data_IF_516309180872
#
_entry.id   IF_516309180872
#
_cell.length_a   1.000
_cell.length_b   1.000
_cell.length_c   1.000
_cell.angle_alpha   90.00
_cell.angle_beta   90.00
_cell.angle_gamma   90.00
#
_symmetry.space_group_name_H-M   'P 1'
#
loop_
_entity.id
_entity.type
_entity.pdbx_description
1 polymer ?
#
# COMPACT_ATOMS: atom_id res chain seq x y z
N UNK A 1 19.16 -25.54 36.07
CA UNK A 1 18.92 -24.09 36.12
C UNK A 1 18.87 -23.18 34.39
N UNK A 2 17.50 -22.86 34.28
CA UNK A 2 16.95 -21.26 34.82
C UNK A 2 17.44 -20.55 33.76
N UNK A 3 17.02 -19.86 32.88
CA UNK A 3 15.52 -19.09 32.92
C UNK A 3 15.21 -18.54 32.13
N UNK A 4 13.57 -19.03 31.58
CA UNK A 4 12.86 -18.34 31.06
C UNK A 4 12.35 -16.71 31.28
N UNK A 5 12.29 -15.88 30.51
CA UNK A 5 11.94 -14.89 30.87
C UNK A 5 10.65 -14.30 30.33
N UNK A 6 9.52 -14.18 30.58
CA UNK A 6 8.31 -13.14 29.82
C UNK A 6 8.53 -11.92 29.90
N UNK A 7 8.20 -10.88 29.17
CA UNK A 7 7.87 -9.48 29.47
C UNK A 7 6.47 -9.14 28.57
N UNK A 8 5.97 -8.77 30.02
CA UNK A 8 4.02 -8.82 29.73
C UNK A 8 3.50 -7.57 28.92
N UNK A 9 2.35 -7.41 28.37
CA UNK A 9 1.67 -6.67 28.01
C UNK A 9 1.40 -5.70 29.38
N UNK A 10 1.35 -3.87 28.57
CA UNK A 10 0.74 -2.90 29.12
C UNK A 10 -0.65 -2.59 28.74
N UNK A 11 -2.07 -2.34 29.51
CA UNK A 11 -3.08 -1.78 29.03
C UNK A 11 -2.95 -0.33 29.50
N UNK A 12 -3.89 0.69 29.16
CA UNK A 12 -4.02 2.25 29.80
C UNK A 12 -5.17 2.12 30.88
N UNK A 13 -5.12 2.07 31.80
CA UNK A 13 -6.23 2.56 32.54
C UNK A 13 -6.92 3.74 32.44
N UNK A 14 -7.87 3.93 33.13
CA UNK A 14 -9.30 4.89 32.22
C UNK A 14 -9.48 5.88 33.85
N UNK A 15 -9.55 7.21 33.26
CA UNK A 15 -9.60 8.44 34.58
C UNK A 15 -11.32 8.86 34.44
N UNK A 16 -11.67 9.30 35.66
CA UNK A 16 -13.08 9.38 35.37
C UNK A 16 -13.93 10.96 35.23
N UNK A 17 -14.73 10.94 35.30
CA UNK A 17 -15.76 12.58 34.60
C UNK A 17 -15.94 13.15 35.98
N UNK A 18 -16.32 14.29 35.45
CA UNK A 18 -16.67 15.32 36.45
C UNK A 18 -18.18 15.34 36.42
N UNK A 19 -18.92 15.46 37.29
CA UNK A 19 -20.39 15.96 37.46
C UNK A 19 -21.05 17.05 37.16
N UNK A 20 -22.13 17.47 36.98
CA UNK A 20 -23.20 18.36 36.82
C UNK A 20 -23.27 19.43 37.35
N UNK A 21 -23.79 20.79 36.92
CA UNK A 21 -24.37 22.03 37.81
C UNK A 21 -24.95 22.12 36.80
N UNK A 22 -26.70 21.95 37.35
CA UNK A 22 -27.71 23.14 36.17
C UNK A 22 -28.21 24.53 36.74
N UNK A 23 -28.91 25.18 35.98
CA UNK A 23 -29.78 25.85 35.71
C UNK A 23 -30.59 26.93 34.03
N UNK A 24 -31.52 26.35 33.74
CA UNK A 24 -32.33 27.40 33.78
C UNK A 24 -31.89 28.18 32.30
N UNK A 25 -33.45 28.04 31.49
CA UNK A 25 -34.14 28.86 30.70
C UNK A 25 -33.72 30.56 29.90
N UNK A 26 -33.64 30.21 28.20
CA UNK A 26 -35.07 30.66 27.75
C UNK A 26 -35.17 30.43 26.18
N UNK A 27 -36.10 30.12 25.61
CA UNK A 27 -36.67 30.59 24.44
C UNK A 27 -36.11 31.41 23.44
N UNK A 28 -36.32 31.50 21.97
CA UNK A 28 -36.74 32.35 20.89
C UNK A 28 -35.08 32.51 20.41
N UNK A 29 -35.18 32.37 18.62
CA UNK A 29 -36.01 32.43 17.80
C UNK A 29 -35.18 34.12 16.72
N UNK A 30 -34.77 33.54 15.51
CA UNK A 30 -34.67 34.51 14.20
C UNK A 30 -33.74 35.00 13.82
N UNK A 31 -33.61 34.12 12.48
CA UNK A 31 -32.78 34.77 11.47
C UNK A 31 -33.60 36.44 10.97
N UNK A 32 -32.95 37.60 10.32
CA UNK A 32 -32.43 37.41 9.24
C UNK A 32 -31.32 38.54 8.64
N UNK A 33 -30.76 38.24 8.01
CA UNK A 33 -29.91 38.82 6.34
C UNK A 33 -29.14 40.11 6.60
N UNK A 34 -28.15 39.95 6.05
CA UNK A 34 -27.60 41.49 5.22
C UNK A 34 -27.26 42.74 4.83
N UNK A 35 -25.98 42.67 5.09
CA UNK A 35 -26.03 44.05 4.55
C UNK A 35 -24.19 44.36 3.36
N UNK A 36 -24.10 44.62 2.26
CA UNK A 36 -23.17 44.75 1.57
C UNK A 36 -22.42 45.98 1.73
N UNK A 37 -20.88 45.71 1.26
CA UNK A 37 -20.54 46.43 0.19
C UNK A 37 -18.73 47.29 0.88
N UNK A 38 -17.86 47.64 0.10
CA UNK A 38 -16.83 48.64 0.01
C UNK A 38 -15.46 48.24 0.85
N UNK A 39 -14.24 47.93 0.58
CA UNK A 39 -13.42 48.24 -0.62
C UNK A 39 -12.52 48.94 -0.44
N UNK A 40 -11.31 48.44 -0.68
CA UNK A 40 -9.98 49.34 -1.11
C UNK A 40 -9.01 48.52 -1.44
N UNK A 41 -8.44 48.90 -2.57
CA UNK A 41 -6.93 48.65 -3.22
C UNK A 41 -5.88 49.05 -2.86
N UNK A 42 -4.98 48.26 -2.35
CA UNK A 42 -3.44 49.23 -2.81
C UNK A 42 -3.02 47.75 -3.70
N UNK A 43 -1.99 48.55 -4.81
CA UNK A 43 -0.56 47.76 -5.41
C UNK A 43 0.57 47.96 -4.74
N UNK A 44 2.02 47.52 -4.18
CA UNK A 44 2.95 47.34 -4.77
C UNK A 44 3.90 46.63 -4.33
N UNK A 45 4.57 46.18 -4.95
CA UNK A 45 5.84 45.26 -4.69
C UNK A 45 6.47 45.59 -3.61
N UNK A 46 7.34 44.67 -3.31
CA UNK A 46 8.89 44.16 -3.28
C UNK A 46 9.11 43.02 -2.93
N UNK A 47 10.15 42.11 -3.82
CA UNK A 47 11.02 40.88 -3.70
C UNK A 47 11.01 40.76 -2.31
N UNK A 48 11.91 39.62 -1.65
CA UNK A 48 12.90 39.45 -0.57
C UNK A 48 13.10 37.52 -0.57
N UNK A 49 14.00 37.23 -1.23
CA UNK A 49 14.62 35.66 -1.18
C UNK A 49 15.26 35.67 -0.26
N UNK A 50 14.60 34.91 0.89
CA UNK A 50 15.21 34.05 2.12
C UNK A 50 16.40 32.93 1.27
N UNK A 51 17.89 33.02 1.50
CA UNK A 51 18.51 32.11 1.26
C UNK A 51 19.56 31.92 2.45
N UNK A 52 18.87 30.50 3.17
CA UNK A 52 20.27 30.41 4.18
C UNK A 52 21.34 30.04 3.93
N UNK A 53 22.25 30.44 4.08
CA UNK A 53 24.08 29.72 3.86
C UNK A 53 24.25 28.65 4.92
N UNK A 54 24.30 27.80 4.65
CA UNK A 54 24.96 26.21 5.61
C UNK A 54 26.72 27.08 5.70
N UNK A 55 26.97 27.13 6.44
CA UNK A 55 28.53 27.57 7.09
C UNK A 55 29.63 26.20 7.51
N UNK A 56 30.28 25.53 6.09
CA UNK A 56 31.11 24.71 7.13
C UNK A 56 32.44 24.97 6.91
N UNK A 57 33.24 25.59 7.71
CA UNK A 57 35.00 25.71 7.74
C UNK A 57 35.89 24.44 8.42
N UNK A 58 36.43 23.70 7.82
CA UNK A 58 37.53 23.16 7.97
C UNK A 58 38.69 24.64 7.90
N UNK A 59 39.53 24.30 9.37
CA UNK A 59 40.92 24.92 9.08
C UNK A 59 42.37 24.28 8.96
N UNK A 60 43.35 24.41 7.66
CA UNK A 60 44.08 23.58 7.35
C UNK A 60 45.44 23.50 8.43
N UNK A 61 46.34 22.37 8.06
CA UNK A 61 47.37 21.88 8.82
C UNK A 61 48.54 22.11 8.98
N UNK A 62 49.33 22.71 9.91
CA UNK A 62 50.68 22.63 10.16
C UNK A 62 51.98 23.62 9.80
N UNK A 63 52.59 24.08 10.98
CA UNK A 63 53.73 24.07 10.58
C UNK A 63 54.25 24.52 12.24
N UNK A 64 55.03 23.29 13.05
CA UNK A 64 55.34 24.26 14.07
C UNK A 64 57.16 24.56 13.96
N UNK A 65 57.78 25.15 15.30
CA UNK A 65 59.24 25.38 15.50
C UNK A 65 59.29 25.67 16.62
N UNK A 66 60.40 25.18 17.22
CA UNK A 66 60.62 25.21 18.73
C UNK A 66 60.84 26.58 19.72
N UNK A 67 60.67 26.61 20.78
CA UNK A 67 61.40 26.49 21.70
C UNK A 67 62.16 27.85 22.55
N UNK A 68 62.07 27.99 23.58
CA UNK A 68 63.14 28.56 24.93
C UNK A 68 62.20 29.08 25.59
N UNK A 69 63.10 28.54 27.51
CA UNK A 69 62.69 28.28 28.84
C UNK A 69 63.42 29.53 28.74
N UNK A 70 63.20 30.81 30.06
CA UNK A 70 63.47 30.75 31.00
C UNK A 70 63.09 31.53 32.36
N UNK A 71 62.41 30.55 33.43
CA UNK A 71 63.06 30.56 35.05
C UNK A 71 63.08 31.62 35.92
N UNK A 72 62.79 31.49 36.84
CA UNK A 72 62.74 32.54 38.21
C UNK A 72 61.92 32.77 39.26
N UNK A 73 62.23 32.23 40.24
CA UNK A 73 61.85 32.71 42.00
C UNK A 73 61.16 31.89 42.59
N UNK A 74 61.18 30.85 43.67
CA UNK A 74 60.66 30.47 44.91
C UNK A 74 59.68 31.88 45.81
N UNK A 75 58.39 30.34 46.14
CA UNK A 75 58.44 30.27 47.97
C UNK A 75 58.08 28.93 48.07
N UNK A 76 58.23 28.45 49.12
CA UNK A 76 57.96 27.10 49.68
C UNK A 76 56.69 26.84 50.50
N UNK A 77 56.81 25.18 50.27
CA UNK A 77 55.44 24.79 51.71
C UNK A 77 54.00 24.53 51.14
N UNK A 78 53.50 23.11 51.57
CA UNK A 78 52.12 22.42 51.22
C UNK A 78 52.19 21.39 49.59
N UNK A 79 52.45 19.92 50.34
CA UNK A 79 51.94 19.33 49.50
C UNK A 79 50.42 19.16 49.95
N UNK A 80 49.53 18.95 48.78
CA UNK A 80 48.94 17.89 48.82
C UNK A 80 48.39 16.69 47.46
N UNK A 81 48.67 15.68 47.39
CA UNK A 81 47.90 14.97 47.02
C UNK A 81 47.86 15.08 44.85
N UNK A 82 47.84 13.79 44.27
CA UNK A 82 47.39 13.73 42.79
C UNK A 82 46.66 13.67 42.39
N UNK A 83 46.36 14.58 41.01
CA UNK A 83 44.22 14.67 40.80
C UNK A 83 43.94 13.58 40.12
N UNK A 84 42.68 13.05 40.61
CA UNK A 84 41.90 11.89 40.02
C UNK A 84 41.90 11.83 39.11
N UNK A 85 42.45 10.06 38.51
CA UNK A 85 42.05 9.91 37.51
C UNK A 85 40.90 9.96 36.85
N UNK A 86 40.63 10.65 35.98
CA UNK A 86 39.18 10.19 34.78
C UNK A 86 38.84 9.19 34.34
N UNK A 87 37.82 8.47 34.05
CA UNK A 87 37.05 7.88 33.35
C UNK A 87 37.60 7.52 32.28
N UNK A 88 38.26 8.18 31.64
CA UNK A 88 38.49 7.58 30.23
C UNK A 88 39.70 7.32 29.43
N UNK A 89 40.78 6.77 30.27
CA UNK A 89 41.49 5.77 30.09
C UNK A 89 41.38 4.13 30.15
N UNK A 90 39.98 4.05 30.38
CA UNK A 90 39.81 2.26 30.56
C UNK A 90 38.05 1.53 29.73
N UNK A 91 38.76 2.43 28.46
CA UNK A 91 37.71 1.58 27.73
C UNK A 91 38.54 1.11 26.66
N UNK A 92 37.88 -0.30 26.43
CA UNK A 92 38.83 -1.76 25.57
C UNK A 92 39.32 -0.51 24.08
N UNK A 93 40.04 -1.18 23.67
CA UNK A 93 40.98 -0.95 22.51
C UNK A 93 39.89 -1.52 21.08
N UNK A 94 39.26 -0.36 20.68
CA UNK A 94 38.08 -1.44 19.76
C UNK A 94 38.63 -1.87 18.74
N UNK A 95 39.85 -0.63 17.86
CA UNK A 95 40.69 -0.87 16.84
C UNK A 95 41.15 -2.34 16.22
N UNK A 96 40.78 -3.39 17.11
CA UNK A 96 41.04 -4.99 16.76
C UNK A 96 39.24 -5.07 15.95
N UNK A 97 38.34 -4.80 16.55
CA UNK A 97 36.93 -4.70 16.09
C UNK A 97 37.25 -4.56 14.87
N UNK A 98 37.25 -3.14 14.60
CA UNK A 98 36.52 -2.13 13.40
C UNK A 98 37.89 -2.82 12.23
N UNK A 99 39.25 -3.58 12.68
CA UNK A 99 39.99 -3.98 11.74
C UNK A 99 39.45 -5.54 11.35
N UNK A 100 38.86 -6.28 12.39
CA UNK A 100 38.24 -7.24 11.80
C UNK A 100 36.78 -7.11 11.15
N UNK A 101 36.29 -6.17 11.07
CA UNK A 101 34.93 -6.06 10.27
C UNK A 101 35.27 -5.97 8.99
N UNK A 102 36.79 -4.71 8.72
CA UNK A 102 37.08 -4.13 7.38
C UNK A 102 37.54 -5.15 6.67
N UNK A 103 38.94 -6.34 7.43
CA UNK A 103 39.51 -7.27 6.59
C UNK A 103 38.15 -8.09 6.22
N UNK A 104 37.12 -8.82 6.69
CA UNK A 104 36.17 -9.43 6.19
C UNK A 104 35.73 -8.44 5.07
N UNK A 105 35.24 -7.46 5.39
CA UNK A 105 34.64 -6.66 4.22
C UNK A 105 35.13 -6.44 3.13
N UNK A 106 36.51 -6.53 2.89
CA UNK A 106 37.44 -6.47 1.73
C UNK A 106 38.05 -8.02 1.05
N UNK A 107 37.79 -9.41 2.35
CA UNK A 107 37.86 -10.78 1.96
C UNK A 107 36.41 -10.56 0.93
N UNK A 108 35.26 -9.96 1.44
CA UNK A 108 34.38 -10.81 0.83
C UNK A 108 34.30 -9.89 -0.70
N UNK A 109 34.57 -8.86 -0.71
CA UNK A 109 34.72 -7.94 -2.01
C UNK A 109 35.66 -8.65 -3.01
N UNK A 110 36.67 -9.27 -2.38
CA UNK A 110 37.80 -10.11 -3.22
C UNK A 110 37.21 -11.30 -3.83
N UNK A 111 35.79 -12.22 -2.87
CA UNK A 111 35.62 -13.04 -3.63
C UNK A 111 34.83 -12.74 -4.20
N UNK A 112 34.13 -11.69 -4.35
CA UNK A 112 33.15 -11.05 -5.17
C UNK A 112 33.44 -11.01 -6.56
N UNK A 113 34.91 -10.27 -6.74
CA UNK A 113 35.55 -9.85 -8.01
C UNK A 113 36.71 -11.26 -8.39
N UNK A 114 36.29 -12.26 -7.66
CA UNK A 114 36.48 -13.53 -8.24
C UNK A 114 35.99 -14.66 -9.31
N UNK A 115 34.63 -14.11 -9.15
CA UNK A 115 33.45 -15.29 -8.87
C UNK A 115 33.81 -14.74 -11.29
N UNK A 116 34.56 -15.40 -11.87
CA UNK A 116 34.15 -15.58 -13.05
C UNK A 116 32.69 -16.06 -13.94
N UNK A 117 31.54 -15.13 -13.86
CA UNK A 117 30.66 -15.40 -13.85
C UNK A 117 30.65 -15.72 -15.93
N UNK A 118 30.57 -16.92 -15.87
CA UNK A 118 30.20 -17.48 -17.22
C UNK A 118 28.71 -17.32 -17.83
N UNK A 119 27.88 -16.44 -18.80
CA UNK A 119 26.76 -16.52 -18.54
C UNK A 119 25.99 -17.69 -18.86
N UNK A 120 25.27 -17.95 -18.39
CA UNK A 120 24.50 -19.01 -18.46
C UNK A 120 23.14 -18.76 -19.65
N UNK A 121 22.55 -19.83 -20.16
CA UNK A 121 22.13 -19.34 -21.63
C UNK A 121 20.85 -18.42 -21.24
N UNK A 122 20.67 -17.57 -22.20
CA UNK A 122 19.25 -16.50 -22.26
C UNK A 122 17.97 -16.95 -21.51
N UNK A 123 17.74 -18.25 -21.63
CA UNK A 123 16.56 -18.50 -21.81
C UNK A 123 16.21 -18.74 -20.27
N UNK A 124 17.34 -18.53 -18.73
CA UNK A 124 17.27 -19.21 -17.68
C UNK A 124 17.28 -18.00 -16.75
N UNK A 125 18.05 -16.53 -16.99
CA UNK A 125 17.45 -15.56 -16.17
C UNK A 125 16.89 -15.36 -15.18
N UNK A 126 16.55 -16.42 -14.18
CA UNK A 126 15.84 -16.34 -12.97
C UNK A 126 15.77 -14.59 -12.78
N UNK A 127 14.68 -14.07 -12.68
CA UNK A 127 14.74 -12.87 -12.16
C UNK A 127 14.69 -12.38 -10.56
N UNK A 128 16.44 -12.57 -10.01
CA UNK A 128 16.57 -12.94 -8.24
C UNK A 128 16.40 -12.22 -7.56
N UNK A 129 15.39 -10.79 -7.85
CA UNK A 129 15.15 -9.60 -7.34
C UNK A 129 13.53 -9.14 -7.71
N UNK A 130 13.47 -10.10 -7.77
CA UNK A 130 11.70 -9.89 -8.26
C UNK A 130 11.68 -8.27 -8.85
N UNK A 131 12.43 -7.83 -9.96
CA UNK A 131 11.90 -6.66 -10.22
C UNK A 131 11.43 -6.42 -11.56
N UNK A 132 10.63 -8.37 -12.08
CA UNK A 132 10.19 -8.30 -13.06
C UNK A 132 10.84 -7.78 -14.71
N UNK A 133 10.08 -8.54 -15.68
CA UNK A 133 10.50 -8.09 -16.86
C UNK A 133 9.66 -7.97 -18.13
N UNK A 134 9.79 -7.20 -19.26
CA UNK A 134 8.80 -7.21 -20.33
C UNK A 134 9.40 -8.41 -20.85
N UNK A 135 8.11 -9.47 -21.56
CA UNK A 135 7.99 -10.32 -22.22
C UNK A 135 7.00 -10.25 -23.62
N UNK A 136 6.93 -11.21 -24.51
CA UNK A 136 5.96 -11.41 -25.39
C UNK A 136 5.66 -9.92 -26.28
N UNK A 137 7.47 -9.81 -27.20
CA UNK A 137 7.57 -8.90 -27.94
C UNK A 137 7.29 -7.03 -27.57
N UNK A 138 7.43 -6.92 -26.06
CA UNK A 138 6.85 -5.70 -25.63
C UNK A 138 5.91 -5.76 -24.74
N UNK A 139 5.20 -6.52 -24.46
CA UNK A 139 3.76 -6.47 -24.26
C UNK A 139 3.17 -6.19 -22.84
N UNK A 140 3.55 -7.38 -22.55
CA UNK A 140 3.05 -8.02 -21.55
C UNK A 140 4.45 -8.15 -20.30
N UNK A 141 3.96 -7.51 -19.14
CA UNK A 141 4.77 -7.42 -17.62
C UNK A 141 4.78 -8.75 -16.97
N UNK A 142 5.87 -9.15 -16.73
CA UNK A 142 5.48 -10.18 -15.93
C UNK A 142 6.64 -9.79 -15.03
N UNK A 143 5.98 -9.99 -13.77
CA UNK A 143 6.77 -10.19 -12.29
C UNK A 143 6.55 -11.19 -11.01
N UNK A 144 7.08 -11.34 -10.50
CA UNK A 144 7.09 -12.59 -9.34
C UNK A 144 7.25 -12.21 -8.10
N UNK A 145 5.79 -12.74 -7.30
CA UNK A 145 5.89 -12.28 -5.47
C UNK A 145 5.74 -13.35 -4.98
N UNK A 146 6.67 -13.16 -3.92
CA UNK A 146 6.56 -14.79 -2.53
C UNK A 146 5.58 -13.89 -1.62
N UNK A 147 4.83 -14.80 -1.16
CA UNK A 147 3.63 -14.29 -0.53
C UNK A 147 4.29 -14.28 1.03
N UNK A 148 4.27 -13.19 1.82
CA UNK A 148 5.16 -12.64 3.02
C UNK A 148 4.20 -13.43 4.22
N UNK A 149 5.09 -13.33 5.34
CA UNK A 149 3.99 -14.01 6.31
C UNK A 149 2.86 -13.07 6.78
N UNK A 150 2.67 -11.66 6.52
CA UNK A 150 1.87 -10.49 7.06
C UNK A 150 0.43 -9.94 5.77
N UNK A 151 0.54 -10.84 4.91
CA UNK A 151 0.08 -10.75 3.98
C UNK A 151 -0.76 -11.98 3.74
N UNK A 152 -0.77 -13.14 4.47
CA UNK A 152 -1.86 -13.80 5.12
C UNK A 152 -2.83 -13.42 5.91
N UNK A 153 -4.32 -14.03 5.94
CA UNK A 153 -4.92 -14.07 6.90
C UNK A 153 -4.92 -15.16 8.01
N UNK A 154 -5.87 -14.93 8.95
CA UNK A 154 -5.77 -15.89 10.01
C UNK A 154 -6.16 -17.84 9.47
N UNK A 155 -6.81 -17.66 7.91
CA UNK A 155 -6.95 -19.17 7.46
C UNK A 155 -5.52 -19.24 6.69
N UNK A 156 -4.26 -18.84 6.83
CA UNK A 156 -3.26 -18.83 5.91
C UNK A 156 -3.52 -18.75 4.60
N UNK A 157 -4.36 -18.11 4.00
CA UNK A 157 -4.81 -17.90 2.87
C UNK A 157 -4.02 -16.74 2.83
N UNK A 158 -3.46 -15.62 1.12
CA UNK A 158 -3.21 -14.46 1.18
C UNK A 158 -4.78 -13.88 0.78
N UNK A 159 -4.62 -12.42 1.63
CA UNK A 159 -6.11 -11.39 1.54
C UNK A 159 -6.23 -11.41 -0.01
N UNK A 160 -7.60 -11.00 -0.40
CA UNK A 160 -7.21 -10.11 -1.64
C UNK A 160 -6.70 -8.74 -2.00
N UNK A 161 -7.23 -7.88 -0.63
CA UNK A 161 -5.94 -6.65 -0.53
C UNK A 161 -4.43 -7.04 -0.81
N UNK A 162 -3.82 -8.56 -0.78
CA UNK A 162 -3.05 -8.85 -0.96
C UNK A 162 -2.68 -9.13 -2.07
N UNK A 163 -3.45 -9.74 -3.10
CA UNK A 163 -3.70 -10.00 -4.38
C UNK A 163 -3.88 -8.35 -5.18
N UNK A 164 -4.42 -7.44 -4.74
CA UNK A 164 -4.60 -6.70 -5.11
C UNK A 164 -3.18 -5.73 -5.07
N UNK A 165 -2.81 -5.12 -4.00
CA UNK A 165 -1.43 -4.62 -3.94
C UNK A 165 -0.39 -5.01 -5.13
N UNK A 166 -0.55 -6.66 -5.46
CA UNK A 166 0.01 -7.15 -6.02
C UNK A 166 0.27 -6.72 -7.93
N UNK A 167 -1.32 -6.95 -7.72
CA UNK A 167 -2.05 -6.48 -9.40
C UNK A 167 -1.23 -4.64 -9.57
N UNK A 168 -1.22 -3.83 -8.69
CA UNK A 168 -1.07 -2.28 -8.31
C UNK A 168 0.46 -2.45 -8.87
N UNK A 169 1.52 -2.86 -7.73
CA UNK A 169 2.80 -2.97 -7.94
C UNK A 169 3.22 -3.03 -9.17
N UNK A 170 2.58 -4.53 -9.98
CA UNK A 170 2.87 -4.80 -11.19
C UNK A 170 2.30 -3.93 -12.20
N UNK A 171 1.32 -3.20 -12.32
CA UNK A 171 1.09 -2.18 -13.33
C UNK A 171 1.80 -1.30 -13.14
N UNK A 172 2.77 -0.53 -12.03
CA UNK A 172 3.50 0.77 -11.99
C UNK A 172 4.91 0.10 -12.67
N UNK A 173 5.50 -0.90 -12.15
CA UNK A 173 6.11 -1.44 -12.88
C UNK A 173 6.19 -1.92 -14.36
N UNK A 174 4.90 -2.50 -14.90
CA UNK A 174 5.48 -2.32 -16.27
C UNK A 174 5.09 -0.70 -16.70
N UNK A 175 4.51 0.50 -16.47
CA UNK A 175 4.45 1.58 -16.88
C UNK A 175 5.79 2.22 -16.57
N UNK A 176 6.93 1.78 -15.72
CA UNK A 176 8.56 2.03 -15.63
C UNK A 176 9.18 1.24 -16.32
N UNK A 177 8.98 -0.10 -16.48
CA UNK A 177 9.88 -0.59 -17.67
C UNK A 177 9.67 -0.38 -19.19
N UNK A 178 8.44 0.02 -19.37
CA UNK A 178 7.91 0.84 -21.09
C UNK A 178 8.90 1.90 -20.73
N UNK A 179 9.24 2.73 -19.89
CA UNK A 179 10.19 4.02 -19.91
C UNK A 179 8.72 5.20 -20.13
N UNK A 180 7.79 4.77 -19.78
CA UNK A 180 6.50 5.74 -19.89
C UNK A 180 6.47 6.46 -18.66
N UNK A 181 7.54 6.44 -17.35
CA UNK A 181 7.83 6.79 -16.26
C UNK A 181 7.08 8.29 -16.39
N UNK A 182 6.33 9.48 -16.03
CA UNK A 182 6.93 10.84 -16.00
C UNK A 182 6.82 11.00 -14.09
N UNK A 183 6.50 11.87 -13.90
CA UNK A 183 6.73 12.86 -12.45
C UNK A 183 5.62 12.12 -11.51
N UNK A 184 4.62 11.56 -12.18
CA UNK A 184 3.32 10.94 -11.31
C UNK A 184 3.63 9.10 -11.27
N UNK A 185 2.79 9.08 -10.46
CA UNK A 185 2.20 7.27 -10.17
C UNK A 185 1.58 7.01 -11.29
N UNK A 186 2.34 6.42 -12.44
CA UNK A 186 1.48 5.99 -13.66
C UNK A 186 1.49 6.60 -14.65
N UNK A 187 1.52 8.26 -14.86
CA UNK A 187 1.71 9.04 -15.46
C UNK A 187 2.45 9.24 -16.73
N UNK A 188 2.12 9.19 -17.67
CA UNK A 188 3.06 9.58 -19.19
C UNK A 188 3.77 10.72 -19.13
N UNK A 189 4.88 11.09 -19.54
CA UNK A 189 4.99 12.21 -19.68
C UNK A 189 4.32 13.09 -20.74
N UNK A 190 3.54 12.99 -21.65
CA UNK A 190 2.89 13.73 -21.64
C UNK A 190 1.14 14.29 -21.49
N UNK A 191 0.97 13.12 -20.38
CA UNK A 191 -0.25 13.12 -19.37
C UNK A 191 0.34 14.40 -18.27
N UNK A 192 0.96 14.04 -17.88
CA UNK A 192 1.93 15.04 -17.17
C UNK A 192 2.33 16.35 -17.44
N UNK A 193 2.43 17.05 -18.90
CA UNK A 193 1.84 18.37 -19.38
C UNK A 193 0.96 18.47 -19.18
N UNK A 194 -0.40 17.85 -19.33
CA UNK A 194 -1.98 17.96 -19.52
C UNK A 194 -2.55 18.26 -18.53
N UNK A 195 -1.61 17.98 -16.66
CA UNK A 195 -2.11 17.80 -15.82
C UNK A 195 -3.16 16.84 -15.79
N UNK A 196 -2.93 15.44 -16.28
CA UNK A 196 -3.66 14.31 -16.65
C UNK A 196 -3.54 13.07 -15.87
N UNK A 197 -4.37 12.35 -15.06
CA UNK A 197 -3.98 11.53 -14.16
C UNK A 197 -5.23 10.04 -14.84
N UNK A 198 -4.46 9.09 -14.44
CA UNK A 198 -5.25 7.60 -14.51
C UNK A 198 -6.33 7.82 -13.31
N UNK A 199 -7.38 7.48 -13.43
CA UNK A 199 -8.57 6.87 -12.50
C UNK A 199 -9.40 5.39 -12.94
N UNK A 200 -8.87 4.10 -11.83
CA UNK A 200 -9.70 3.20 -12.02
C UNK A 200 -11.19 3.43 -11.94
N UNK A 201 -12.01 3.11 -13.23
CA UNK A 201 -13.63 3.27 -13.06
C UNK A 201 -14.40 1.58 -12.35
N UNK A 202 -13.40 0.46 -13.72
CA UNK A 202 -14.25 -0.61 -12.79
C UNK A 202 -13.10 -1.75 -12.57
N UNK A 203 -13.45 -2.28 -11.91
CA UNK A 203 -12.49 -3.62 -11.50
C UNK A 203 -13.33 -4.39 -11.11
N UNK A 204 -12.44 -6.09 -11.93
CA UNK A 204 -12.93 -7.25 -11.63
C UNK A 204 -11.97 -8.58 -11.62
N UNK A 205 -12.45 -9.10 -10.40
CA UNK A 205 -11.47 -9.67 -9.78
C UNK A 205 -11.86 -11.23 -9.57
N UNK A 206 -11.27 -12.18 -10.36
CA UNK A 206 -12.11 -13.92 -9.87
C UNK A 206 -10.82 -14.15 -9.31
N UNK A 207 -10.80 -15.29 -8.53
CA UNK A 207 -10.21 -16.09 -7.92
C UNK A 207 -10.18 -17.48 -7.83
N UNK A 208 -9.59 -18.22 -8.29
CA UNK A 208 -9.98 -19.38 -8.39
C UNK A 208 -9.06 -20.23 -7.53
N UNK A 209 -7.87 -20.07 -6.74
CA UNK A 209 -7.44 -20.25 -5.26
C UNK A 209 -6.62 -19.47 -5.07
N UNK A 210 -6.44 -18.92 -3.56
CA UNK A 210 -5.47 -17.99 -3.15
C UNK A 210 -4.23 -19.17 -2.48
N UNK A 211 -3.34 -18.22 -2.75
CA UNK A 211 -1.88 -19.04 -2.31
C UNK A 211 -1.83 -18.85 -1.00
N UNK A 212 -0.55 -19.94 -0.13
CA UNK A 212 -0.27 -19.81 0.84
C UNK A 212 0.72 -18.90 1.38
N UNK A 213 0.90 -18.89 2.21
CA UNK A 213 2.70 -18.30 3.26
C UNK A 213 3.59 -19.06 2.39
N UNK A 214 5.04 -18.40 1.47
CA UNK A 214 6.03 -19.11 1.54
C UNK A 214 5.57 -19.69 -0.29
N UNK A 215 4.40 -19.76 -0.88
CA UNK A 215 4.16 -19.57 -1.81
C UNK A 215 4.80 -18.80 -2.99
N UNK A 216 5.24 -18.80 -4.06
CA UNK A 216 5.96 -17.65 -5.39
C UNK A 216 4.01 -17.52 -6.51
N UNK A 217 3.91 -16.58 -6.25
CA UNK A 217 3.43 -16.32 -7.54
C UNK A 217 3.81 -14.80 -8.78
N UNK A 218 3.48 -15.75 -10.26
CA UNK A 218 3.68 -14.97 -11.51
C UNK A 218 2.61 -14.18 -11.21
N UNK A 219 2.83 -12.86 -11.62
CA UNK A 219 1.77 -11.59 -12.22
C UNK A 219 2.17 -11.41 -13.49
N UNK A 220 1.35 -11.71 -14.65
CA UNK A 220 1.50 -11.43 -16.07
C UNK A 220 0.46 -9.58 -15.99
N UNK A 221 1.06 -8.69 -16.60
CA UNK A 221 -0.04 -7.68 -16.38
C UNK A 221 0.20 -7.04 -17.71
N UNK A 222 -0.77 -6.95 -18.70
CA UNK A 222 -0.78 -6.76 -20.25
C UNK A 222 -2.20 -5.29 -20.27
N UNK A 223 -1.84 -4.23 -21.20
CA UNK A 223 -2.72 -2.99 -21.47
C UNK A 223 -3.32 -3.06 -22.58
N UNK A 224 -4.62 -3.25 -22.61
CA UNK A 224 -5.19 -2.94 -24.37
C UNK A 224 -6.24 -1.62 -24.10
N UNK A 225 -6.67 -1.33 -25.81
CA UNK A 225 -7.56 -0.24 -25.81
C UNK A 225 -8.53 -0.63 -25.25
N UNK A 226 -9.89 0.42 -24.87
CA UNK A 226 -10.71 0.30 -24.05
C UNK A 226 -11.67 1.41 -24.63
N UNK A 227 -12.54 1.35 -25.38
CA UNK A 227 -13.29 1.82 -26.29
C UNK A 227 -12.21 3.17 -26.94
N UNK A 228 -12.90 4.52 -26.62
CA UNK A 228 -11.95 5.22 -27.74
C UNK A 228 -11.58 6.48 -26.64
N UNK A 229 -11.57 6.27 -24.98
CA UNK A 229 -11.04 7.17 -24.32
C UNK A 229 -10.42 6.82 -23.16
N UNK A 230 -10.64 4.97 -22.82
CA UNK A 230 -10.42 4.27 -21.88
C UNK A 230 -8.84 3.27 -22.35
N UNK A 231 -8.60 2.78 -21.26
CA UNK A 231 -7.46 1.71 -20.98
C UNK A 231 -7.79 0.16 -20.57
N UNK A 232 -7.81 -0.61 -21.25
CA UNK A 232 -8.20 -1.78 -19.87
C UNK A 232 -6.95 -2.41 -19.54
N UNK A 233 -6.75 -3.26 -18.49
CA UNK A 233 -5.49 -3.17 -17.61
C UNK A 233 -6.01 -5.03 -17.25
N UNK A 234 -5.62 -5.77 -17.78
CA UNK A 234 -5.61 -7.39 -17.39
C UNK A 234 -4.80 -7.69 -16.82
N UNK A 235 -4.52 -8.95 -16.02
CA UNK A 235 -4.01 -9.25 -14.98
C UNK A 235 -3.80 -11.22 -15.19
N UNK A 236 -3.33 -11.20 -15.23
CA UNK A 236 -3.04 -13.38 -14.87
C UNK A 236 -2.06 -13.66 -13.77
N UNK A 237 -2.61 -14.27 -12.55
CA UNK A 237 -1.99 -14.82 -11.69
C UNK A 237 -1.35 -16.07 -11.40
N UNK A 238 -0.44 -16.55 -11.46
CA UNK A 238 -0.20 -17.96 -11.75
C UNK A 238 0.40 -18.49 -10.39
N UNK A 239 0.42 -19.70 -9.80
CA UNK A 239 1.27 -20.39 -9.24
C UNK A 239 2.30 -20.55 -9.83
N UNK A 240 3.83 -19.91 -9.74
CA UNK A 240 5.36 -20.11 -9.73
C UNK A 240 5.67 -21.75 -10.36
N UNK A 241 5.17 -22.75 -9.25
CA UNK A 241 5.18 -23.97 -9.30
C UNK A 241 4.39 -24.89 -10.56
N UNK A 242 3.48 -24.57 -10.04
CA UNK A 242 2.27 -25.48 -10.94
C UNK A 242 1.90 -25.02 -12.26
N UNK A 243 2.21 -23.71 -12.56
CA UNK A 243 1.81 -22.67 -13.79
C UNK A 243 0.17 -22.56 -13.47
N UNK A 244 -0.50 -23.49 -12.74
CA UNK A 244 -2.05 -22.79 -12.54
C UNK A 244 -2.49 -21.89 -12.35
N UNK A 245 -3.00 -21.37 -12.84
CA UNK A 245 -4.05 -19.84 -12.98
C UNK A 245 -4.61 -19.72 -11.31
N UNK A 246 -4.03 -18.59 -10.50
CA UNK A 246 -4.84 -18.38 -9.44
C UNK A 246 -6.04 -17.79 -9.32
N UNK A 247 -5.42 -16.73 -10.36
CA UNK A 247 -6.18 -15.34 -10.41
C UNK A 247 -6.54 -14.53 -11.27
N UNK A 248 -7.61 -13.95 -11.70
CA UNK A 248 -7.83 -13.12 -13.24
C UNK A 248 -8.07 -12.11 -12.64
N UNK A 249 -7.69 -11.05 -13.19
CA UNK A 249 -8.11 -9.76 -12.99
C UNK A 249 -8.33 -8.50 -14.50
N UNK A 250 -9.24 -7.75 -14.58
CA UNK A 250 -9.05 -6.89 -15.50
C UNK A 250 -10.19 -5.30 -15.12
N UNK A 251 -9.23 -4.35 -15.10
CA UNK A 251 -9.80 -3.44 -14.94
C UNK A 251 -9.48 -1.91 -16.42
N UNK A 252 -10.69 -1.15 -15.97
CA UNK A 252 -10.86 0.20 -16.60
C UNK A 252 -10.32 1.42 -16.19
N UNK A 253 -9.88 1.89 -17.15
CA UNK A 253 -9.20 3.05 -16.70
C UNK A 253 -9.60 4.65 -17.52
N UNK A 254 -9.31 5.10 -17.20
CA UNK A 254 -9.85 6.70 -17.83
C UNK A 254 -9.05 8.07 -17.33
N UNK A 255 -9.18 8.96 -18.26
CA UNK A 255 -8.31 10.11 -18.12
C UNK A 255 -9.16 11.03 -16.96
N UNK A 256 -8.61 11.76 -15.59
CA UNK A 256 -9.02 12.93 -15.29
C UNK A 256 -8.40 14.06 -15.19
N UNK A 257 -8.30 15.26 -15.20
CA UNK A 257 -8.10 16.27 -15.13
C UNK A 257 -7.77 16.64 -13.63
N UNK A 258 -6.45 16.69 -13.61
CA UNK A 258 -6.05 16.59 -11.90
C UNK A 258 -6.93 18.42 -11.17
N UNK A 259 -6.71 19.36 -12.03
CA UNK A 259 -7.22 20.50 -11.03
C UNK A 259 -8.47 20.68 -11.48
N UNK A 260 -9.46 20.51 -12.57
CA UNK A 260 -10.81 20.60 -12.93
C UNK A 260 -11.90 19.53 -11.80
N UNK A 261 -10.99 18.42 -11.51
CA UNK A 261 -11.73 17.23 -11.34
C UNK A 261 -12.60 16.40 -12.47
N UNK A 262 -12.36 16.84 -13.80
CA UNK A 262 -13.12 15.94 -15.10
C UNK A 262 -12.70 15.22 -15.51
N UNK A 263 -14.06 14.42 -15.83
CA UNK A 263 -13.27 13.19 -16.84
C UNK A 263 -12.53 14.40 -18.34
N UNK A 264 -11.66 13.57 -18.72
CA UNK A 264 -10.76 13.83 -20.34
C UNK A 264 -10.72 13.02 -21.47
N UNK A 265 -11.65 13.05 -22.29
CA UNK A 265 -10.88 12.50 -23.61
C UNK A 265 -9.23 12.17 -23.74
N UNK A 266 -8.69 11.11 -24.25
CA UNK A 266 -7.37 10.97 -24.65
C UNK A 266 -6.79 11.64 -25.83
N UNK A 267 -5.77 12.57 -25.10
CA UNK A 267 -5.24 13.32 -26.59
C UNK A 267 -4.58 12.36 -26.98
N UNK A 268 -4.28 12.79 -28.35
CA UNK A 268 -3.70 11.97 -29.36
C UNK A 268 -2.17 11.68 -29.05
N UNK A 269 -1.48 13.20 -28.48
CA UNK A 269 0.27 12.67 -28.00
C UNK A 269 -0.09 11.62 -27.15
N UNK A 270 -0.96 11.20 -25.83
CA UNK A 270 -0.70 10.35 -24.74
C UNK A 270 -1.55 8.88 -25.56
N UNK A 271 -2.03 9.42 -26.41
CA UNK A 271 -2.71 7.65 -27.57
C UNK A 271 -1.22 7.04 -28.05
N UNK A 272 -0.33 7.94 -28.99
CA UNK A 272 0.95 7.71 -29.49
C UNK A 272 1.84 6.70 -28.56
N UNK A 273 1.82 7.65 -27.28
CA UNK A 273 2.81 7.22 -25.99
C UNK A 273 2.62 5.75 -25.59
N UNK A 274 1.08 5.24 -25.20
CA UNK A 274 0.68 4.29 -25.15
C UNK A 274 0.27 3.37 -25.82
N UNK A 275 -0.33 3.36 -27.18
CA UNK A 275 -0.75 2.93 -28.37
C UNK A 275 0.26 1.26 -28.59
N UNK A 276 1.40 1.62 -28.64
CA UNK A 276 2.73 0.42 -29.08
C UNK A 276 2.14 -0.79 -28.27
N UNK A 277 1.60 -0.03 -26.70
CA UNK A 277 1.74 -1.57 -25.76
C UNK A 277 0.31 -1.81 -25.89
N UNK A 278 -0.36 -1.09 -26.07
CA UNK A 278 -1.66 -2.02 -26.69
C UNK A 278 -1.82 -3.41 -26.91
N UNK A 279 -2.36 -4.80 -26.31
CA UNK A 279 -2.40 -5.94 -27.19
C UNK A 279 -4.11 -5.99 -27.73
N UNK A 280 -3.96 -6.56 -28.73
CA UNK A 280 -5.54 -6.95 -29.50
C UNK A 280 -5.28 -8.15 -28.81
N UNK A 281 -6.15 -8.77 -27.62
CA UNK A 281 -6.80 -9.83 -26.83
C UNK A 281 -8.02 -9.64 -26.03
N UNK A 282 -8.65 -10.47 -26.40
CA UNK A 282 -10.12 -10.66 -25.15
C UNK A 282 -9.73 -10.40 -23.91
N UNK A 283 -10.72 -9.42 -23.07
CA UNK A 283 -10.34 -9.64 -21.84
C UNK A 283 -10.00 -11.01 -20.88
N UNK A 284 -9.53 -10.46 -19.77
CA UNK A 284 -9.25 -12.56 -19.02
C UNK A 284 -10.15 -12.47 -18.53
N UNK A 285 -10.98 -11.37 -18.06
CA UNK A 285 -12.45 -11.83 -17.32
C UNK A 285 -13.23 -11.32 -18.05
N UNK A 286 -14.65 -11.92 -18.57
CA UNK A 286 -15.66 -12.27 -18.99
C UNK A 286 -16.86 -10.43 -18.11
N UNK A 287 -17.00 -9.77 -19.36
CA UNK A 287 -17.51 -8.67 -18.57
C UNK A 287 -18.50 -8.93 -17.81
N UNK A 288 -19.17 -8.30 -16.76
CA UNK A 288 -20.17 -8.71 -15.81
C UNK A 288 -20.65 -7.01 -16.09
N UNK A 289 -21.96 -7.49 -16.69
CA UNK A 289 -22.71 -6.65 -17.58
C UNK A 289 -24.17 -6.30 -16.42
N UNK A 290 -23.90 -7.23 -15.27
CA UNK A 290 -25.21 -6.75 -14.27
C UNK A 290 -25.18 -5.58 -13.58
N UNK A 291 -26.28 -5.21 -13.67
CA UNK A 291 -26.44 -3.83 -12.95
C UNK A 291 -26.31 -4.03 -11.77
N UNK A 292 -25.41 -3.27 -10.56
CA UNK A 292 -25.47 -3.18 -9.39
C UNK A 292 -26.80 -2.63 -9.03
N UNK A 293 -27.90 -3.75 -8.16
CA UNK A 293 -28.40 -2.74 -7.88
C UNK A 293 -28.36 -1.24 -6.79
N UNK A 294 -29.59 -0.50 -6.62
CA UNK A 294 -29.22 0.57 -5.70
C UNK A 294 -29.61 -0.35 -4.33
N UNK A 295 -28.38 0.38 -3.82
CA UNK A 295 -28.85 0.17 -1.80
C UNK A 295 -28.16 1.27 -1.19
N UNK A 296 -29.24 1.17 -0.21
CA UNK A 296 -29.50 2.12 0.75
C UNK A 296 -29.70 1.48 2.16
N UNK A 297 -29.92 2.49 3.24
CA UNK A 297 -30.25 2.67 4.83
C UNK A 297 -30.82 1.35 4.90
N UNK A 298 -32.27 1.68 3.75
CA UNK A 298 -33.45 0.65 3.71
C UNK A 298 -33.44 -0.81 3.83
N UNK A 299 -32.39 -0.94 2.33
CA UNK A 299 -32.49 -2.10 1.95
C UNK A 299 -30.92 -3.11 2.15
N UNK A 300 -30.10 -2.12 2.48
CA UNK A 300 -29.04 -3.19 3.81
C UNK A 300 -28.79 -3.93 4.82
N UNK A 301 -28.48 -4.68 4.75
CA UNK A 301 -28.47 -5.91 5.88
C UNK A 301 -27.39 -5.51 6.88
N UNK A 302 -26.46 -4.94 6.35
CA UNK A 302 -25.25 -4.82 7.64
C UNK A 302 -24.85 -3.25 6.77
N UNK A 303 -24.61 -2.22 8.24
CA UNK A 303 -24.27 -0.99 8.02
C UNK A 303 -22.94 -0.79 8.96
N UNK A 304 -22.43 -0.26 8.73
CA UNK A 304 -20.49 -0.05 9.23
C UNK A 304 -20.82 1.87 9.23
N UNK A 305 -20.32 2.52 10.32
CA UNK A 305 -20.58 4.07 9.73
C UNK A 305 -19.23 4.54 11.01
N UNK A 306 -18.75 5.63 10.53
CA UNK A 306 -17.77 6.43 10.72
C UNK A 306 -15.84 6.04 10.32
N UNK A 307 -16.14 5.12 9.23
CA UNK A 307 -14.93 4.64 8.17
C UNK A 307 -13.91 5.86 8.40
N UNK A 308 -12.85 5.80 8.73
CA UNK A 308 -12.19 7.34 8.19
C UNK A 308 -10.52 6.96 7.65
N UNK A 309 -9.82 7.45 6.88
CA UNK A 309 -8.99 7.53 6.20
C UNK A 309 -7.55 7.52 7.62
N UNK A 310 -6.75 6.46 7.58
CA UNK A 310 -5.59 7.14 8.37
C UNK A 310 -4.53 7.23 7.24
N UNK A 311 -3.35 8.20 7.84
CA UNK A 311 -2.25 8.66 6.84
C UNK A 311 -1.56 7.50 5.98
N UNK A 312 -1.39 6.23 6.66
CA UNK A 312 -0.95 5.18 5.89
C UNK A 312 -1.70 4.75 5.08
N UNK A 313 -3.00 5.18 4.80
CA UNK A 313 -4.60 5.30 3.44
C UNK A 313 -4.20 5.65 2.58
N UNK A 314 -3.11 6.92 2.55
CA UNK A 314 -3.43 8.03 1.31
C UNK A 314 -1.91 7.29 0.38
N UNK A 315 -2.61 7.39 -0.85
CA UNK A 315 -1.17 7.28 -1.45
C UNK A 315 -0.77 8.80 -2.05
N UNK A 316 0.34 8.84 -2.62
CA UNK A 316 1.63 10.20 -3.32
C UNK A 316 0.30 10.92 -3.59
N UNK A 317 -0.74 10.89 -4.05
CA UNK A 317 -1.47 12.24 -4.71
C UNK A 317 -2.55 12.72 -3.51
N UNK A 318 -2.02 11.76 -2.49
CA UNK A 318 -3.27 12.46 -1.11
C UNK A 318 -4.25 12.07 -1.37
N UNK A 319 -5.09 10.88 -1.94
CA UNK A 319 -6.37 10.25 -2.08
C UNK A 319 -6.22 9.29 -1.28
N UNK A 320 -7.20 8.26 -0.84
CA UNK A 320 -7.08 6.53 -0.52
C UNK A 320 -6.66 5.88 -1.50
N UNK A 321 -5.67 5.22 -1.37
CA UNK A 321 -5.92 3.75 -2.03
C UNK A 321 -6.44 2.98 -2.28
N UNK A 322 -6.71 2.94 -3.88
CA UNK A 322 -7.81 1.99 -3.90
C UNK A 322 -7.94 0.77 -3.77
N UNK A 323 -6.75 0.23 -3.47
CA UNK A 323 -7.03 -0.90 -2.26
C UNK A 323 -7.96 -1.20 -1.07
N UNK A 324 -7.70 0.17 -0.57
CA UNK A 324 -8.39 0.82 0.96
C UNK A 324 -10.08 0.63 0.74
N UNK A 325 -10.26 0.96 -0.50
CA UNK A 325 -11.73 0.73 -0.67
C UNK A 325 -12.48 -0.50 -0.28
N UNK A 326 -11.50 -1.67 -0.89
CA UNK A 326 -11.87 -3.11 -0.68
C UNK A 326 -11.73 -3.65 0.81
N UNK A 327 -10.87 -3.38 1.75
CA UNK A 327 -11.28 -3.29 3.06
C UNK A 327 -12.20 -2.57 3.66
N UNK A 328 -12.73 -1.23 3.45
CA UNK A 328 -13.84 -0.99 3.72
C UNK A 328 -15.11 -1.73 3.74
N UNK A 329 -15.51 -1.95 1.62
CA UNK A 329 -16.63 -2.52 1.78
C UNK A 329 -16.33 -4.03 2.34
N UNK A 330 -15.97 -4.39 2.91
CA UNK A 330 -15.79 -5.85 3.41
C UNK A 330 -16.35 -5.51 4.86
N UNK A 331 -15.93 -4.67 5.59
CA UNK A 331 -15.93 -4.09 6.84
C UNK A 331 -16.83 -4.08 7.39
N UNK A 332 -18.09 -4.13 6.41
CA UNK A 332 -19.33 -4.41 6.61
C UNK A 332 -20.13 -5.85 5.87
N UNK A 333 -19.34 -6.37 5.79
CA UNK A 333 -19.58 -7.97 5.16
C UNK A 333 -19.72 -8.89 6.78
N UNK A 334 -21.13 -9.57 6.71
CA UNK A 334 -20.85 -10.36 7.92
C UNK A 334 -19.76 -11.87 8.55
N UNK A 335 -19.23 -11.43 9.57
CA UNK A 335 -18.41 -12.08 9.87
C UNK A 335 -18.72 -13.85 9.98
N UNK A 336 -19.80 -14.02 10.04
CA UNK A 336 -19.85 -16.17 9.79
C UNK A 336 -19.84 -16.24 8.13
N UNK A 337 -19.97 -15.30 7.05
CA UNK A 337 -19.73 -15.65 5.86
C UNK A 337 -18.09 -15.60 5.57
N UNK A 338 -17.30 -14.34 6.18
CA UNK A 338 -15.93 -14.21 6.31
C UNK A 338 -15.06 -15.44 6.68
N UNK A 339 -15.93 -15.85 8.04
CA UNK A 339 -14.80 -17.28 8.30
C UNK A 339 -15.91 -18.58 7.36
N UNK A 340 -16.55 -18.69 6.78
CA UNK A 340 -16.92 -19.97 6.43
C UNK A 340 -16.89 -20.44 5.52
N UNK A 341 -16.43 -19.33 3.82
CA UNK A 341 -16.40 -18.88 2.73
C UNK A 341 -15.11 -18.11 2.70
N UNK A 342 -14.64 -18.55 1.43
CA UNK A 342 -13.56 -17.24 0.76
C UNK A 342 -14.03 -16.69 -0.33
N UNK A 343 -13.82 -14.96 -0.85
CA UNK A 343 -14.14 -14.96 -1.85
C UNK A 343 -13.48 -14.92 -2.94
N UNK A 344 -15.07 -15.42 -4.28
CA UNK A 344 -14.25 -16.02 -5.43
C UNK A 344 -14.22 -14.89 -6.48
N UNK A 345 -15.33 -14.27 -6.58
CA UNK A 345 -15.53 -13.01 -7.32
C UNK A 345 -15.72 -12.07 -6.66
N UNK A 346 -15.57 -10.62 -7.25
CA UNK A 346 -15.25 -9.09 -6.79
C UNK A 346 -15.41 -8.17 -7.63
N UNK A 347 -16.42 -7.28 -8.06
CA UNK A 347 -16.77 -6.92 -9.21
C UNK A 347 -16.84 -5.29 -8.50
N UNK A 348 -15.85 -4.34 -8.78
CA UNK A 348 -16.14 -2.56 -8.70
C UNK A 348 -16.57 -1.78 -9.09
N UNK A 349 -17.37 -0.99 -9.03
CA UNK A 349 -17.34 0.32 -9.61
C UNK A 349 -17.41 1.54 -8.59
N UNK A 350 -15.97 2.67 -9.82
CA UNK A 350 -15.63 3.57 -8.69
C UNK A 350 -16.34 4.83 -9.22
N UNK A 351 -16.48 5.60 -8.26
CA UNK A 351 -17.36 7.26 -8.95
C UNK A 351 -16.93 8.07 -8.70
N UNK A 352 -16.13 8.24 -7.30
CA UNK A 352 -15.72 8.97 -6.56
C UNK A 352 -14.75 8.81 -5.77
N UNK A 353 -13.50 9.91 -5.56
CA UNK A 353 -12.29 9.76 -5.11
C UNK A 353 -12.44 10.31 -3.54
N UNK A 354 -11.51 10.02 -2.19
CA UNK A 354 -12.17 10.06 -1.53
C UNK A 354 -10.35 10.57 -0.86
N UNK A 355 -10.55 11.54 -0.14
CA UNK A 355 -9.84 12.63 0.85
C UNK A 355 -9.14 12.53 2.78
N UNK A 356 -7.97 12.88 3.13
CA UNK A 356 -7.99 12.43 4.20
C UNK A 356 -9.57 12.69 4.87
N UNK A 357 -10.08 13.83 5.10
CA UNK A 357 -10.83 14.18 5.95
C UNK A 357 -12.51 13.52 5.91
N UNK A 358 -12.50 12.63 5.01
CA UNK A 358 -13.60 12.01 4.57
C UNK A 358 -14.37 11.06 5.50
N UNK A 359 -15.39 10.97 5.76
CA UNK A 359 -15.74 9.82 6.91
C UNK A 359 -16.91 9.02 5.66
N UNK A 360 -17.00 7.44 5.68
CA UNK A 360 -17.64 7.33 4.89
C UNK A 360 -18.62 6.31 5.73
N UNK A 361 -19.43 5.07 5.11
CA UNK A 361 -20.33 4.52 5.59
C UNK A 361 -20.56 3.22 4.19
N UNK A 362 -20.22 2.21 5.20
CA UNK A 362 -20.13 0.87 4.32
C UNK A 362 -21.66 0.34 4.60
N UNK A 363 -22.23 -0.19 3.43
CA UNK A 363 -23.56 -1.05 3.43
C UNK A 363 -23.13 -2.52 2.81
N UNK A 364 -23.98 -3.47 3.56
CA UNK A 364 -23.91 -5.01 2.77
C UNK A 364 -25.20 -5.41 2.56
N UNK A 365 -25.45 -5.86 1.20
CA UNK A 365 -26.80 -6.73 1.42
C UNK A 365 -26.41 -8.09 0.95
N UNK A 366 -27.11 -8.99 2.10
CA UNK A 366 -26.61 -10.62 1.25
C UNK A 366 -27.91 -10.98 0.31
N UNK A 367 -27.45 -11.27 -0.75
CA UNK A 367 -28.67 -11.87 -1.82
C UNK A 367 -28.67 -13.35 -1.96
N UNK A 368 -28.91 -13.90 -0.81
CA UNK A 368 -28.86 -15.23 -0.36
C UNK A 368 -30.04 -16.16 0.10
N UNK A 369 -31.40 -15.75 0.54
CA UNK A 369 -32.79 -16.57 0.86
C UNK A 369 -33.55 -16.46 0.14
N UNK A 370 -33.40 -16.54 -1.30
CA UNK A 370 -34.53 -17.17 -1.81
C UNK A 370 -34.79 -18.46 -1.91
N UNK A 371 -35.82 -18.74 -1.39
CA UNK A 371 -36.49 -20.43 -1.02
C UNK A 371 -36.42 -20.62 -2.22
N UNK A 372 -36.12 -21.33 -3.12
CA UNK A 372 -36.38 -21.86 -3.95
C UNK A 372 -35.07 -23.01 -5.19
N UNK A 373 -33.73 -22.46 -4.94
CA UNK A 373 -32.92 -22.81 -6.01
C UNK A 373 -31.61 -23.34 -5.15
N UNK A 374 -31.43 -23.05 -4.00
CA UNK A 374 -30.08 -22.61 -3.00
C UNK A 374 -29.64 -24.05 -2.41
N UNK A 375 -30.11 -25.78 -2.36
CA UNK A 375 -29.52 -26.75 -2.08
C UNK A 375 -28.58 -27.40 -2.61
N UNK A 376 -27.74 -26.83 -3.70
CA UNK A 376 -26.80 -27.28 -4.32
C UNK A 376 -25.19 -26.98 -4.33
N UNK A 377 -24.91 -25.20 -3.93
CA UNK A 377 -24.45 -24.87 -4.15
C UNK A 377 -23.33 -24.37 -2.86
N UNK A 378 -23.80 -23.84 -2.34
CA UNK A 378 -23.76 -23.14 -0.88
C UNK A 378 -22.68 -21.76 -1.75
N UNK A 379 -22.85 -21.07 -2.45
CA UNK A 379 -22.29 -19.79 -2.78
C UNK A 379 -23.10 -18.44 -2.15
N UNK A 380 -22.86 -17.72 -1.72
CA UNK A 380 -23.44 -16.54 -1.35
C UNK A 380 -23.08 -15.18 -2.24
N UNK A 381 -24.00 -14.77 -2.45
CA UNK A 381 -23.48 -13.00 -3.16
C UNK A 381 -23.73 -11.68 -2.00
N UNK A 382 -23.08 -10.87 -2.28
CA UNK A 382 -23.23 -10.11 -1.63
C UNK A 382 -23.15 -8.59 -2.59
N UNK A 383 -24.11 -7.74 -1.80
CA UNK A 383 -23.73 -6.23 -2.85
C UNK A 383 -23.33 -5.25 -1.93
N UNK A 384 -22.41 -4.63 -2.23
CA UNK A 384 -21.72 -3.49 -1.71
C UNK A 384 -21.93 -2.03 -1.57
N UNK A 385 -21.85 -1.05 -0.93
CA UNK A 385 -21.92 0.37 -1.61
C UNK A 385 -21.26 1.14 -0.02
N UNK A 386 -20.07 1.74 -0.44
CA UNK A 386 -19.43 2.66 0.28
C UNK A 386 -19.68 3.99 -0.16
N UNK A 387 -20.18 4.65 0.50
CA UNK A 387 -20.73 6.48 0.23
C UNK A 387 -20.07 7.39 1.97
N UNK A 388 -20.15 8.54 1.11
CA UNK A 388 -19.76 9.49 1.93
C UNK A 388 -20.77 9.25 3.13
N UNK A 389 -20.60 9.84 4.15
CA UNK A 389 -21.91 10.18 5.50
C UNK A 389 -22.50 11.21 5.06
N UNK A 390 -22.26 11.94 3.96
CA UNK A 390 -22.78 13.52 2.86
C UNK A 390 -23.91 12.69 1.87
N UNK A 391 -23.63 10.98 2.00
CA UNK A 391 -24.64 10.30 0.76
C UNK A 391 -24.07 10.48 -0.57
N UNK A 392 -22.62 10.99 -0.87
CA UNK A 392 -22.17 10.50 -2.48
C UNK A 392 -21.97 8.99 -2.20
N UNK A 393 -22.14 8.65 -3.22
CA UNK A 393 -21.43 7.38 -3.71
C UNK A 393 -19.86 7.28 -3.74
N UNK A 394 -19.56 6.47 -3.35
CA UNK A 394 -17.78 6.44 -4.05
C UNK A 394 -17.76 4.77 -4.54
N UNK A 395 -18.10 3.73 -3.74
CA UNK A 395 -17.59 2.53 -4.54
C UNK A 395 -18.81 1.73 -4.87
N UNK A 396 -19.43 1.38 -5.67
CA UNK A 396 -20.01 -0.34 -5.53
C UNK A 396 -19.54 -1.24 -5.88
N UNK A 397 -20.31 -1.97 -4.78
CA UNK A 397 -19.33 -3.41 -5.34
C UNK A 397 -20.54 -4.86 -5.06
N UNK A 398 -19.77 -6.03 -6.18
CA UNK A 398 -20.72 -7.24 -5.98
C UNK A 398 -19.45 -8.25 -5.49
N UNK A 399 -19.84 -9.22 -4.44
CA UNK A 399 -18.64 -10.06 -4.20
C UNK A 399 -19.83 -11.44 -4.15
N UNK A 400 -18.85 -12.74 -4.51
CA UNK A 400 -19.23 -13.81 -4.84
C UNK A 400 -18.19 -14.50 -3.88
N UNK A 401 -19.29 -15.35 -2.69
CA UNK A 401 -18.42 -16.16 -1.56
C UNK A 401 -19.06 -17.37 -2.26
N UNK A 402 -17.61 -18.76 -1.85
CA UNK A 402 -17.56 -19.87 -2.05
C UNK A 402 -17.26 -20.77 -0.85
N UNK A 403 -17.96 -21.65 -0.66
CA UNK A 403 -17.44 -22.61 0.64
C UNK A 403 -15.95 -22.26 0.77
N UNK A 404 -15.27 -22.30 2.04
CA UNK A 404 -14.11 -22.44 2.10
C UNK A 404 -13.86 -24.23 2.17
N UNK A 405 -13.41 -24.54 1.16
CA UNK A 405 -12.57 -26.20 1.31
C UNK A 405 -12.33 -26.59 2.64
N UNK A 406 -12.86 -27.00 3.89
CA UNK A 406 -12.66 -27.86 4.98
C UNK A 406 -11.11 -28.62 4.35
N UNK A 407 -10.17 -27.60 4.97
CA UNK A 407 -9.16 -28.68 5.11
C UNK A 407 -9.60 -30.13 6.07
N UNK A 408 -9.08 -31.20 4.90
CA UNK A 408 -9.26 -32.27 5.72
C UNK A 408 -8.04 -32.12 6.83
N UNK A 409 -9.35 -32.12 8.00
CA UNK A 409 -8.63 -31.92 9.05
C UNK A 409 -8.12 -33.33 8.99
N UNK A 410 -6.33 -33.40 8.49
CA UNK A 410 -5.53 -34.58 8.99
C UNK A 410 -6.43 -35.76 10.55
N UNK A 411 -6.79 -36.35 10.13
CA UNK A 411 -6.57 -37.33 11.36
C UNK A 411 -5.05 -36.97 11.66
N UNK A 412 -4.56 -36.33 12.81
CA UNK A 412 -3.71 -36.93 13.41
C UNK A 412 -3.72 -37.13 14.28
N UNK A 413 -3.32 -38.53 14.53
CA UNK A 413 -3.72 -39.89 14.64
C UNK A 413 -3.87 -39.55 16.21
N UNK A 414 -4.86 -40.17 16.80
CA UNK A 414 -4.70 -40.93 18.13
C UNK A 414 -3.38 -42.14 18.57
N UNK A 415 -2.56 -41.18 18.99
CA UNK A 415 -1.27 -42.29 19.37
C UNK A 415 -1.73 -43.26 20.35
N UNK A 416 -2.03 -44.51 19.42
CA UNK A 416 -2.25 -45.79 20.63
C UNK A 416 -1.60 -45.05 22.18
N UNK A 417 -1.99 -44.89 23.38
CA UNK A 417 -1.39 -45.30 24.37
C UNK A 417 -0.81 -46.77 24.47
N UNK A 418 0.21 -46.89 24.19
CA UNK A 418 1.23 -48.29 24.48
C UNK A 418 0.99 -48.29 26.20
N UNK A 419 0.44 -49.23 26.70
CA UNK A 419 0.08 -49.50 27.89
C UNK A 419 1.35 -50.64 27.87
N UNK A 420 2.45 -50.06 28.85
CA UNK A 420 3.04 -50.95 29.61
C UNK A 420 3.91 -50.95 31.09
#
# INVERSE_FOLDING_TARGET
MVATAAASSFFPVASPPPDSGAKTSSKLGGVPANVDARGIKSKSSSTGRLQVKANAQAPPKVNGTKVSIVEGLKSEDETPSPPPRTFINQLPDWSMLLAAITTIFLAAEKQWMMLDWKPRRPDMLIDPFGLGRIVQDGLVFRQNFSIRSYEIGADRTASIETLMNHLQESALNHVKSAGLWGDGFGSTPEMCKKNLIWVVTKMQVKVDRYPTWGDVVQVDTQVAQSGKNGMRRDWLVRDYKTGDILTRASSVWVMMNKETRRLSKMPDEVREEIGPYFVDSPPVVDEDSRKLPKLDDSTADYIRTGLSPKWSDLDINQHVNNVKYIGWILESAPLPILESHELSSMTLEYRKECGRDSVLQSLTAVSGSGIGNLLDSGYVECQHLLRLEGGAEIVKGRTEWRPKYANSLGNIGQLPAEST
#
